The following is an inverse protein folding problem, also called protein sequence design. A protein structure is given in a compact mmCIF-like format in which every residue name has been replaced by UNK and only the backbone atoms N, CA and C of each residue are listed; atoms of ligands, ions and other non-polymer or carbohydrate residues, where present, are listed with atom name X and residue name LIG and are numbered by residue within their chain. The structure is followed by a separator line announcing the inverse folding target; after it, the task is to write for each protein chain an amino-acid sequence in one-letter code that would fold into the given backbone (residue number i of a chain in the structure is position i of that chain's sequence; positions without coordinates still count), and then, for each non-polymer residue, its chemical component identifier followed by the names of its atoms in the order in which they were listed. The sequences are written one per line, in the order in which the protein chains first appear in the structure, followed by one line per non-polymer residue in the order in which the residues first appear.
data_IF_795357076800
#
_entry.id   IF_795357076800
#
_cell.length_a   1.000
_cell.length_b   1.000
_cell.length_c   1.000
_cell.angle_alpha   90.00
_cell.angle_beta   90.00
_cell.angle_gamma   90.00
#
_symmetry.space_group_name_H-M   'P 1'
#
loop_
_entity.id
_entity.type
_entity.pdbx_description
1 polymer ?
#
# COMPACT_ATOMS: atom_id res chain seq x y z
N UNK A 1 -15.89 -13.17 -7.31
CA UNK A 1 -15.82 -12.04 -8.12
C UNK A 1 -16.86 -10.79 -7.58
N UNK A 2 -17.97 -11.04 -7.71
CA UNK A 2 -19.16 -10.05 -7.28
C UNK A 2 -18.71 -9.29 -5.83
N UNK A 3 -18.79 -9.63 -4.91
CA UNK A 3 -18.42 -8.98 -3.72
C UNK A 3 -17.11 -8.05 -3.84
N UNK A 4 -15.91 -8.25 -4.21
CA UNK A 4 -14.98 -7.31 -5.25
C UNK A 4 -15.52 -6.68 -5.48
N UNK A 5 -16.34 -6.51 -6.27
CA UNK A 5 -17.08 -5.56 -7.19
C UNK A 5 -17.97 -4.46 -6.56
N UNK A 6 -18.86 -4.96 -5.91
CA UNK A 6 -19.37 -3.91 -4.53
C UNK A 6 -17.99 -3.44 -3.90
N UNK A 7 -17.41 -3.86 -3.39
CA UNK A 7 -16.61 -2.97 -2.52
C UNK A 7 -15.68 -1.83 -3.42
N UNK A 8 -15.15 -2.28 -4.76
CA UNK A 8 -14.91 -1.37 -5.46
C UNK A 8 -15.62 -0.19 -5.79
N UNK A 9 -16.81 -0.32 -6.29
CA UNK A 9 -18.00 0.84 -6.55
C UNK A 9 -18.21 1.48 -5.47
N UNK A 10 -18.05 1.35 -3.99
CA UNK A 10 -18.45 1.72 -3.27
C UNK A 10 -17.73 3.21 -2.91
N UNK A 11 -18.42 4.37 -3.14
CA UNK A 11 -17.76 5.65 -2.44
C UNK A 11 -17.15 5.69 -1.04
N UNK A 12 -17.84 4.69 0.09
CA UNK A 12 -16.98 4.79 1.61
C UNK A 12 -16.00 3.88 1.72
N UNK A 13 -15.59 2.77 0.33
CA UNK A 13 -14.53 2.37 0.24
C UNK A 13 -13.35 2.47 0.34
N UNK A 14 -12.41 1.95 1.66
CA UNK A 14 -11.13 2.67 1.95
C UNK A 14 -10.54 2.76 0.31
N UNK A 15 -9.61 3.40 0.58
CA UNK A 15 -8.75 3.51 -0.70
C UNK A 15 -6.85 4.07 -0.22
N UNK A 16 -6.16 3.07 -0.61
CA UNK A 16 -5.25 2.94 0.16
C UNK A 16 -4.36 3.17 -1.11
N UNK A 17 -3.04 3.41 -0.56
CA UNK A 17 -1.82 4.23 -1.65
C UNK A 17 -0.71 3.17 -0.84
N UNK A 18 -0.03 1.98 -1.59
CA UNK A 18 0.99 1.21 -1.25
C UNK A 18 2.30 1.92 -1.97
N UNK A 19 3.15 2.74 -1.11
CA UNK A 19 4.70 2.89 -1.56
C UNK A 19 5.56 2.48 -0.36
N UNK A 20 6.58 2.00 -2.01
CA UNK A 20 7.52 0.94 -1.76
C UNK A 20 8.62 2.03 -1.41
N UNK A 21 9.96 1.60 -0.97
CA UNK A 21 11.37 2.07 -0.13
C UNK A 21 12.00 1.10 -1.50
N UNK A 22 13.29 1.77 -1.94
CA UNK A 22 14.22 0.83 -2.90
C UNK A 22 14.79 -0.24 -2.31
N UNK A 23 14.85 -0.38 -1.11
CA UNK A 23 15.52 -1.63 -0.40
C UNK A 23 14.25 -2.51 -0.44
N UNK A 24 13.36 -2.06 -0.33
CA UNK A 24 11.77 -3.63 -0.47
C UNK A 24 11.97 -4.20 -1.30
N UNK A 25 11.34 -5.59 -0.55
CA UNK A 25 11.85 -6.81 -1.21
C UNK A 25 10.53 -7.32 -2.17
N UNK A 26 10.47 -7.49 -3.53
CA UNK A 26 9.14 -7.89 -4.25
C UNK A 26 8.72 -8.87 -3.52
N UNK A 27 8.60 -9.70 -2.73
CA UNK A 27 8.00 -10.14 -2.11
C UNK A 27 6.92 -9.57 -0.93
N UNK A 28 7.60 -8.91 0.07
CA UNK A 28 7.13 -7.81 0.55
C UNK A 28 5.73 -7.29 0.19
N UNK A 29 5.95 -6.60 -1.38
CA UNK A 29 5.08 -6.29 -2.30
C UNK A 29 3.76 -6.67 -2.14
N UNK A 30 3.75 -8.23 -2.36
CA UNK A 30 2.90 -9.32 -3.02
C UNK A 30 2.15 -9.03 -1.33
N UNK A 31 2.90 -9.64 -0.28
CA UNK A 31 2.28 -10.16 0.48
C UNK A 31 1.52 -8.60 1.56
N UNK A 32 1.88 -7.81 0.80
CA UNK A 32 1.01 -6.32 1.05
C UNK A 32 -0.34 -6.25 0.64
N UNK A 33 -0.43 -6.40 -1.18
CA UNK A 33 -1.43 -6.79 -1.68
C UNK A 33 -2.42 -7.93 -1.45
N UNK A 34 -1.83 -9.17 -1.35
CA UNK A 34 -2.42 -10.18 -0.51
C UNK A 34 -3.28 -9.53 0.64
N UNK A 35 -2.36 -8.87 1.54
CA UNK A 35 -3.18 -8.89 2.89
C UNK A 35 -4.38 -7.74 2.61
N UNK A 36 -4.22 -6.73 1.83
CA UNK A 36 -5.33 -5.80 1.00
C UNK A 36 -6.72 -6.30 0.70
N UNK A 37 -6.26 -7.73 -0.22
CA UNK A 37 -7.56 -8.61 -0.53
C UNK A 37 -8.21 -9.36 0.46
N UNK A 38 -7.40 -9.25 1.77
CA UNK A 38 -7.79 -9.74 2.82
C UNK A 38 -8.53 -9.22 3.72
N UNK A 39 -8.38 -7.93 3.83
CA UNK A 39 -8.59 -6.75 4.81
C UNK A 39 -9.87 -6.33 3.74
N UNK A 40 -10.56 -6.98 2.70
CA UNK A 40 -11.23 -6.23 2.24
C UNK A 40 -11.44 -4.83 1.38
N UNK A 41 -10.32 -4.45 1.39
CA UNK A 41 -9.46 -3.39 0.70
C UNK A 41 -9.72 -3.82 -0.75
N UNK A 42 -10.78 -2.98 -1.45
CA UNK A 42 -10.78 -3.61 -2.80
C UNK A 42 -9.96 -2.08 -3.90
N UNK A 43 -9.33 -1.20 -2.88
CA UNK A 43 -9.06 -0.16 -3.76
C UNK A 43 -7.93 0.41 -3.54
N UNK A 44 -7.21 -0.19 -4.11
CA UNK A 44 -5.65 0.15 -3.50
C UNK A 44 -4.62 0.84 -4.58
N UNK A 45 -3.95 1.01 -4.83
CA UNK A 45 -2.98 2.02 -5.96
C UNK A 45 -1.21 1.46 -5.19
N UNK A 46 -0.55 1.03 -6.15
CA UNK A 46 0.80 0.87 -6.21
C UNK A 46 1.64 1.70 -6.95
N UNK A 47 2.77 2.44 -5.79
CA UNK A 47 3.18 3.58 -6.27
C UNK A 47 4.98 2.97 -5.99
N UNK A 48 5.82 3.14 -7.03
CA UNK A 48 7.40 2.74 -6.88
C UNK A 48 8.30 3.78 -6.10
N UNK A 49 7.85 4.95 -6.07
CA UNK A 49 8.69 5.89 -5.71
C UNK A 49 7.96 6.63 -4.61
N UNK A 50 8.62 6.79 -3.71
CA UNK A 50 8.54 7.81 -2.40
C UNK A 50 9.04 9.35 -2.93
N UNK A 51 8.17 10.10 -2.21
CA UNK A 51 8.58 11.79 -2.87
C UNK A 51 9.81 11.83 -1.55
N UNK A 52 10.41 12.78 -2.19
CA UNK A 52 11.53 13.24 -1.30
C UNK A 52 11.80 13.60 0.56
N UNK A 53 10.29 14.06 0.86
CA UNK A 53 9.96 14.44 1.93
C UNK A 53 9.68 13.01 2.24
N UNK A 54 8.91 12.14 1.87
CA UNK A 54 8.53 10.96 2.92
C UNK A 54 9.35 10.03 2.85
N UNK A 55 10.49 9.94 2.39
CA UNK A 55 11.83 9.36 2.21
C UNK A 55 12.39 9.67 3.60
N UNK A 56 12.68 11.61 3.75
CA UNK A 56 13.40 11.82 4.87
C UNK A 56 12.69 11.21 6.18
N UNK A 57 11.23 11.54 6.29
CA UNK A 57 10.67 10.83 7.04
C UNK A 57 10.90 9.15 7.50
N UNK A 58 10.78 8.60 6.21
CA UNK A 58 11.54 7.26 6.55
C UNK A 58 12.51 6.92 6.75
N UNK A 59 13.94 7.68 6.45
CA UNK A 59 14.91 7.96 6.92
C UNK A 59 15.12 8.31 8.43
N UNK A 60 14.80 8.92 9.03
CA UNK A 60 15.00 9.66 9.87
C UNK A 60 13.91 8.51 11.15
N UNK A 61 13.07 7.95 10.82
CA UNK A 61 12.46 7.35 11.14
C UNK A 61 13.09 5.42 11.67
N UNK A 62 14.05 4.90 10.11
CA UNK A 62 14.83 3.95 10.49
C UNK A 62 16.28 4.36 11.62
N UNK A 63 16.52 5.58 11.72
CA UNK A 63 17.67 6.04 12.50
C UNK A 63 17.92 5.63 14.15
N UNK A 64 15.97 5.57 14.38
CA UNK A 64 15.23 5.89 15.63
C UNK A 64 15.80 3.83 16.12
N UNK A 65 15.49 3.27 15.11
CA UNK A 65 15.16 1.85 15.27
C UNK A 65 16.92 1.47 15.30
#
# INVERSE_FOLDING_TARGET
NEKRKAIKGDKNNLKAIIKTDEEAKYRNMIDMVDEMDISGIGSYGVLDKLKPEEQALLDAEKAKL
#
